data_IF_131723512427
#
_entry.id   IF_131723512427
#
_cell.length_a   1.000
_cell.length_b   1.000
_cell.length_c   1.000
_cell.angle_alpha   90.00
_cell.angle_beta   90.00
_cell.angle_gamma   90.00
#
_symmetry.space_group_name_H-M   'P 1'
#
loop_
_entity.id
_entity.type
_entity.pdbx_description
1 polymer ?
#
# COMPACT_ATOMS: atom_id res chain seq x y z
N UNK A 1 9.67 -7.31 -12.20
CA UNK A 1 10.52 -6.87 -11.04
C UNK A 1 11.62 -6.60 -10.80
N UNK A 2 12.46 -5.98 -11.22
CA UNK A 2 14.10 -6.52 -11.58
C UNK A 2 14.72 -6.85 -10.14
N UNK A 3 15.76 -7.74 -9.95
CA UNK A 3 16.29 -8.51 -8.85
C UNK A 3 16.86 -6.69 -7.87
N UNK A 4 16.83 -6.03 -8.29
CA UNK A 4 17.41 -4.68 -6.98
C UNK A 4 16.11 -4.43 -6.23
N UNK A 5 14.89 -4.10 -7.33
CA UNK A 5 13.51 -3.77 -6.74
C UNK A 5 13.24 -4.55 -5.77
N UNK A 6 13.31 -6.04 -6.17
CA UNK A 6 12.74 -7.61 -5.27
C UNK A 6 13.56 -7.20 -3.56
N UNK A 7 15.06 -6.83 -4.06
CA UNK A 7 15.58 -6.91 -2.46
C UNK A 7 15.30 -5.62 -1.51
N UNK A 8 15.00 -4.60 -2.30
CA UNK A 8 14.63 -3.85 -1.77
C UNK A 8 12.92 -3.54 -1.17
N UNK A 9 12.22 -4.77 -1.41
CA UNK A 9 11.43 -5.21 -0.94
C UNK A 9 11.24 -5.71 0.61
N UNK A 10 12.44 -5.91 0.80
CA UNK A 10 12.59 -6.52 2.26
C UNK A 10 13.69 -5.89 3.16
N UNK A 11 13.57 -4.26 2.69
CA UNK A 11 14.41 -3.30 2.57
C UNK A 11 13.71 -3.10 4.75
N UNK A 12 12.62 -3.12 4.52
CA UNK A 12 11.81 -2.51 6.15
C UNK A 12 11.98 -3.70 7.22
N UNK A 13 12.90 -4.99 7.25
CA UNK A 13 13.67 -5.73 7.85
C UNK A 13 14.59 -6.00 7.91
N UNK A 14 15.24 -5.56 6.87
CA UNK A 14 16.90 -5.88 6.75
C UNK A 14 17.61 -4.65 6.47
N UNK A 15 16.98 -3.87 6.39
CA UNK A 15 18.14 -2.57 5.89
C UNK A 15 17.64 -1.35 7.20
N UNK A 16 17.09 -1.71 8.07
CA UNK A 16 16.62 -0.64 8.96
C UNK A 16 17.16 -0.65 10.15
N UNK A 17 17.62 0.68 10.46
CA UNK A 17 18.62 0.59 11.75
C UNK A 17 17.54 1.63 13.01
N UNK A 18 17.07 1.32 14.21
CA UNK A 18 16.53 1.42 15.00
C UNK A 18 17.56 2.71 15.95
N UNK A 19 17.76 3.90 15.44
CA UNK A 19 18.00 4.97 16.26
C UNK A 19 16.62 5.77 17.24
N UNK A 20 15.77 5.58 17.29
CA UNK A 20 14.46 5.57 17.95
C UNK A 20 14.07 7.18 17.11
N UNK A 21 14.45 7.64 16.11
CA UNK A 21 13.76 8.46 15.22
C UNK A 21 12.52 7.65 14.21
N UNK A 22 11.49 8.41 13.64
CA UNK A 22 10.65 7.64 13.21
C UNK A 22 10.60 8.33 11.34
N UNK A 23 11.35 7.89 10.48
CA UNK A 23 11.68 8.03 9.26
C UNK A 23 10.63 6.86 8.21
N UNK A 24 9.65 6.35 8.75
CA UNK A 24 9.13 5.13 8.12
C UNK A 24 7.86 4.62 8.77
N UNK A 25 6.92 4.27 7.98
CA UNK A 25 5.94 3.79 8.49
C UNK A 25 6.21 2.07 9.55
N UNK A 26 7.00 1.59 8.88
CA UNK A 26 7.97 0.55 9.86
C UNK A 26 7.89 0.65 10.99
N UNK A 27 9.03 2.18 11.65
CA UNK A 27 9.30 2.69 12.69
C UNK A 27 8.05 2.33 13.49
N UNK A 28 6.76 2.57 13.45
CA UNK A 28 5.60 2.87 14.04
C UNK A 28 5.84 1.49 15.45
N UNK A 29 5.23 2.11 16.33
CA UNK A 29 4.50 1.28 17.62
C UNK A 29 3.17 0.10 16.64
N UNK A 30 2.45 1.00 15.70
CA UNK A 30 1.24 0.21 15.05
C UNK A 30 1.85 -0.73 14.24
N UNK A 31 3.32 -0.78 13.44
CA UNK A 31 3.69 -1.87 12.69
C UNK A 31 4.43 -2.75 13.17
N UNK A 32 5.00 -2.04 14.88
CA UNK A 32 5.52 -3.13 15.56
C UNK A 32 4.97 -4.08 16.55
N UNK A 33 3.47 -3.81 16.43
CA UNK A 33 2.40 -4.26 17.31
C UNK A 33 2.06 -5.33 16.59
N UNK A 34 1.53 -5.29 14.95
CA UNK A 34 1.15 -6.21 13.96
C UNK A 34 2.40 -7.07 13.89
N UNK A 35 3.58 -6.80 14.01
CA UNK A 35 4.28 -8.42 13.73
C UNK A 35 4.63 -8.33 14.61
N UNK A 36 4.55 -8.60 15.83
CA UNK A 36 4.23 -9.18 16.91
C UNK A 36 2.73 -10.49 16.54
N UNK A 37 1.44 -9.78 16.61
CA UNK A 37 0.53 -10.19 16.66
C UNK A 37 0.42 -11.66 15.44
N UNK A 38 1.40 -11.01 14.06
CA UNK A 38 0.94 -11.86 12.81
C UNK A 38 2.48 -12.80 12.62
N UNK A 39 2.79 -12.79 13.45
CA UNK A 39 4.68 -13.52 12.83
C UNK A 39 4.39 -14.74 12.09
N UNK A 40 3.65 -15.36 12.43
CA UNK A 40 3.36 -16.65 11.85
C UNK A 40 2.71 -16.63 10.58
N UNK A 41 1.81 -16.57 10.50
CA UNK A 41 0.91 -15.38 9.21
C UNK A 41 1.76 -14.96 8.52
N UNK A 42 2.43 -13.72 8.88
CA UNK A 42 2.67 -12.59 7.73
C UNK A 42 4.09 -11.92 7.78
N UNK A 43 4.54 -11.58 8.85
CA UNK A 43 5.76 -10.80 9.12
C UNK A 43 6.61 -11.81 9.29
N UNK A 44 6.60 -13.62 9.71
CA UNK A 44 7.65 -13.79 9.51
C UNK A 44 8.71 -13.71 8.15
N UNK A 45 7.58 -13.54 7.04
CA UNK A 45 8.30 -13.53 5.45
C UNK A 45 8.06 -11.94 5.65
N UNK A 46 9.89 -11.47 4.94
CA UNK A 46 10.24 -10.40 5.22
C UNK A 46 9.37 -9.60 3.64
N UNK A 47 8.93 -10.46 2.89
CA UNK A 47 8.33 -10.42 1.29
C UNK A 47 7.36 -9.77 1.51
N UNK A 48 6.26 -10.39 2.22
CA UNK A 48 4.78 -10.02 2.58
C UNK A 48 4.34 -8.56 2.50
N UNK A 49 3.60 -7.69 1.81
CA UNK A 49 3.43 -6.62 1.15
C UNK A 49 2.61 -6.34 2.31
N UNK A 50 3.01 -4.83 2.57
CA UNK A 50 2.20 -4.21 3.35
C UNK A 50 1.99 -3.02 2.57
N UNK A 51 0.95 -2.64 2.55
CA UNK A 51 0.12 -1.52 1.64
C UNK A 51 -0.67 -0.24 2.00
N UNK A 52 0.18 0.58 1.74
CA UNK A 52 -0.36 2.40 2.12
C UNK A 52 -1.49 2.54 1.48
N UNK A 53 -2.78 2.49 1.78
CA UNK A 53 -4.05 3.06 0.94
C UNK A 53 -4.22 4.54 0.70
N UNK A 54 -4.45 5.10 -0.34
CA UNK A 54 -4.43 6.39 -0.44
C UNK A 54 -5.70 6.81 -1.49
N UNK A 55 -6.54 8.01 -1.12
CA UNK A 55 -7.72 8.06 -1.94
C UNK A 55 -7.51 9.76 -2.17
N UNK A 56 -7.95 10.34 -2.88
CA UNK A 56 -8.26 12.38 -2.86
C UNK A 56 -8.72 12.56 -4.26
N UNK A 57 -9.36 13.96 -4.31
CA UNK A 57 -10.17 14.39 -5.05
C UNK A 57 -9.59 15.43 -6.17
N UNK A 58 -9.72 15.21 -7.28
CA UNK A 58 -8.67 15.70 -8.34
C UNK A 58 -9.56 16.41 -9.81
N UNK A 59 -9.56 17.81 -9.95
CA UNK A 59 -10.35 18.06 -11.07
C UNK A 59 -9.28 18.05 -11.85
N UNK A 60 -9.80 17.39 -13.51
CA UNK A 60 -8.72 17.46 -14.46
C UNK A 60 -8.58 18.41 -15.33
N UNK A 61 -9.76 19.29 -15.34
CA UNK A 61 -10.12 20.08 -16.21
C UNK A 61 -9.89 21.60 -15.49
N UNK A 62 -9.58 21.92 -14.10
CA UNK A 62 -9.17 22.60 -13.17
C UNK A 62 -10.26 23.46 -13.65
N UNK A 63 -9.98 25.30 -13.19
CA UNK A 63 -10.84 26.01 -13.36
C UNK A 63 -12.26 26.09 -14.40
N UNK A 64 -11.88 25.49 -15.17
CA UNK A 64 -12.82 25.15 -16.55
C UNK A 64 -14.07 24.96 -16.73
N UNK A 65 -14.01 23.45 -15.89
CA UNK A 65 -15.16 23.24 -15.58
C UNK A 65 -15.27 22.11 -13.90
N UNK A 66 -16.03 22.88 -13.16
CA UNK A 66 -16.17 22.39 -11.96
C UNK A 66 -17.33 21.34 -11.43
N UNK A 67 -17.62 20.15 -12.57
CA UNK A 67 -18.61 19.31 -13.00
C UNK A 67 -18.17 18.11 -13.17
N UNK A 68 -16.81 18.33 -12.66
CA UNK A 68 -15.99 16.76 -12.94
C UNK A 68 -14.94 16.58 -11.81
N UNK A 69 -15.11 15.53 -11.32
CA UNK A 69 -13.74 15.41 -10.43
C UNK A 69 -13.58 13.61 -10.75
N UNK A 70 -12.29 13.20 -10.32
CA UNK A 70 -11.42 12.10 -10.53
C UNK A 70 -10.84 11.82 -9.02
N UNK A 71 -11.38 10.45 -8.24
CA UNK A 71 -10.77 10.16 -7.26
C UNK A 71 -9.76 8.94 -7.71
N UNK A 72 -8.71 9.24 -7.72
CA UNK A 72 -7.63 7.81 -7.73
C UNK A 72 -7.29 7.39 -6.52
N UNK A 73 -7.37 5.55 -6.67
CA UNK A 73 -6.95 5.12 -5.31
C UNK A 73 -5.85 4.70 -5.77
N UNK A 74 -4.99 5.14 -4.64
CA UNK A 74 -3.50 4.53 -4.93
C UNK A 74 -2.90 3.94 -4.01
N UNK A 75 -2.52 2.44 -4.02
CA UNK A 75 -2.03 1.52 -3.35
C UNK A 75 -0.07 1.98 -3.54
N UNK A 76 0.27 1.92 -1.61
CA UNK A 76 2.06 2.62 -1.99
C UNK A 76 2.28 1.14 -1.15
N UNK A 77 3.65 0.57 -1.86
CA UNK A 77 4.52 -0.35 -1.12
C UNK A 77 5.32 -0.13 0.22
N UNK A 78 4.86 -0.13 1.58
CA UNK A 78 5.59 0.51 1.90
C UNK A 78 6.38 -0.43 2.52
N UNK A 79 6.93 -1.74 1.54
CA UNK A 79 8.05 -2.35 2.05
C UNK A 79 9.40 -1.65 1.41
N UNK A 80 9.48 -0.90 0.80
CA UNK A 80 10.35 -0.26 0.08
C UNK A 80 11.12 0.99 1.09
N UNK A 81 12.26 1.03 0.90
CA UNK A 81 13.27 2.60 1.37
C UNK A 81 12.00 3.75 1.26
N UNK A 82 12.52 4.48 2.07
CA UNK A 82 12.00 5.88 2.37
C UNK A 82 11.66 6.73 1.05
N UNK A 83 13.68 6.96 0.56
CA UNK A 83 13.47 7.37 -0.89
C UNK A 83 13.07 6.52 -2.18
N UNK A 84 12.59 5.96 -2.10
CA UNK A 84 11.51 5.02 -2.98
C UNK A 84 9.96 4.97 -2.84
N UNK A 85 9.71 4.53 -1.91
CA UNK A 85 7.90 4.08 -1.30
C UNK A 85 7.31 5.57 -1.74
N UNK A 86 7.66 7.01 -1.56
CA UNK A 86 7.08 8.06 -2.19
C UNK A 86 7.51 8.08 -3.35
N UNK A 87 8.13 7.48 -4.48
CA UNK A 87 8.46 7.77 -5.96
C UNK A 87 6.79 7.34 -6.88
N UNK A 88 6.63 8.24 -7.10
CA UNK A 88 5.35 8.26 -8.48
C UNK A 88 5.07 6.88 -9.21
N UNK A 89 6.40 6.45 -9.78
CA UNK A 89 6.55 5.12 -10.48
C UNK A 89 6.66 4.14 -9.68
N UNK A 90 6.44 4.10 -7.92
CA UNK A 90 6.10 2.68 -7.31
C UNK A 90 4.62 2.71 -6.91
N UNK A 91 4.10 4.02 -6.83
CA UNK A 91 2.32 3.78 -6.83
C UNK A 91 1.72 2.69 -7.56
N UNK A 92 1.19 2.35 -7.53
CA UNK A 92 -0.23 1.38 -7.89
C UNK A 92 -1.84 2.07 -7.81
N UNK A 93 -1.72 2.27 -9.25
CA UNK A 93 -2.84 2.91 -9.53
C UNK A 93 -4.41 1.20 -9.09
N UNK A 94 -4.86 1.45 -8.29
CA UNK A 94 -6.35 0.36 -8.40
C UNK A 94 -7.16 0.73 -8.94
N UNK A 95 -7.70 1.58 -8.87
CA UNK A 95 -9.22 2.57 -9.06
C UNK A 95 -9.14 3.69 -9.66
N UNK A 96 -9.69 3.95 -10.15
CA UNK A 96 -10.47 5.70 -10.63
C UNK A 96 -11.71 5.57 -10.13
N UNK A 97 -12.42 6.67 -9.47
CA UNK A 97 -13.74 6.78 -9.23
C UNK A 97 -13.64 7.88 -10.19
N UNK A 98 -15.03 8.36 -11.31
CA UNK A 98 -15.16 9.26 -11.77
C UNK A 98 -16.20 9.86 -11.43
N UNK A 99 -16.84 10.99 -11.12
CA UNK A 99 -17.76 11.69 -10.59
C UNK A 99 -18.26 12.75 -10.80
N UNK A 100 -19.24 13.63 -10.99
CA UNK A 100 -19.28 15.25 -10.94
C UNK A 100 -19.03 15.49 -9.57
N UNK A 101 -19.25 14.99 -8.50
CA UNK A 101 -18.56 14.78 -6.83
C UNK A 101 -18.16 13.81 -6.58
N UNK A 102 -17.70 13.97 -5.45
CA UNK A 102 -16.90 13.12 -3.99
C UNK A 102 -17.67 11.99 -3.92
N UNK A 103 -17.45 11.09 -3.92
CA UNK A 103 -17.77 9.69 -3.70
C UNK A 103 -18.46 9.59 -2.09
N UNK A 104 -18.22 10.83 -1.11
CA UNK A 104 -18.61 10.56 -0.20
C UNK A 104 -19.14 9.69 1.10
N UNK A 105 -20.09 9.43 1.42
CA UNK A 105 -20.16 8.61 2.22
C UNK A 105 -20.50 7.36 1.52
N UNK A 106 -20.25 6.88 0.18
CA UNK A 106 -20.48 5.57 -0.63
C UNK A 106 -18.42 5.26 -1.24
N UNK A 107 -17.95 5.81 -0.44
CA UNK A 107 -16.23 5.36 -0.87
C UNK A 107 -16.15 3.77 -0.45
N UNK A 108 -16.83 3.52 0.51
CA UNK A 108 -16.96 2.04 1.25
C UNK A 108 -17.78 0.94 -0.42
N UNK A 109 -18.98 1.72 -0.69
CA UNK A 109 -18.87 0.68 -2.08
C UNK A 109 -18.55 0.32 -3.52
N UNK A 110 -17.51 1.56 -3.65
CA UNK A 110 -16.21 2.04 -4.80
C UNK A 110 -14.83 0.92 -4.14
N UNK A 111 -14.71 0.61 -2.84
CA UNK A 111 -13.73 0.02 -2.75
C UNK A 111 -13.72 -1.65 -2.19
N UNK A 112 -15.06 -1.47 -2.29
CA UNK A 112 -15.20 -3.13 -1.81
C UNK A 112 -14.80 -4.40 -2.63
N UNK A 113 -14.46 -4.03 -4.10
CA UNK A 113 -13.93 -4.85 -5.22
C UNK A 113 -12.12 -5.14 -4.95
N UNK A 114 -11.80 -3.87 -4.51
CA UNK A 114 -10.30 -3.69 -3.79
C UNK A 114 -10.31 -4.24 -2.51
N UNK A 115 -10.98 -4.53 -1.72
CA UNK A 115 -10.98 -5.20 -0.13
C UNK A 115 -11.35 -6.47 -0.58
N UNK A 116 -11.79 -7.14 -1.26
CA UNK A 116 -12.31 -8.52 -1.42
C UNK A 116 -10.78 -9.08 -2.03
N UNK A 117 -10.32 -8.75 -3.23
CA UNK A 117 -8.93 -8.92 -4.20
C UNK A 117 -8.05 -8.68 -2.22
N UNK A 118 -7.88 -7.82 -1.57
CA UNK A 118 -6.55 -7.87 -0.40
C UNK A 118 -7.19 -8.99 0.25
N UNK A 119 -8.40 -9.31 0.51
CA UNK A 119 -8.90 -10.27 1.90
C UNK A 119 -8.02 -11.92 1.24
N UNK A 120 -8.38 -11.87 -0.18
CA UNK A 120 -8.06 -13.21 -0.87
C UNK A 120 -6.09 -12.85 -0.59
N UNK A 121 -5.23 -11.86 -0.87
CA UNK A 121 -4.37 -12.18 -0.78
C UNK A 121 -3.64 -12.20 0.85
N UNK A 122 -4.68 -11.84 1.94
CA UNK A 122 -4.00 -11.85 3.19
C UNK A 122 -4.62 -13.17 3.66
N UNK A 123 -5.43 -14.02 2.96
CA UNK A 123 -5.63 -15.57 3.43
C UNK A 123 -5.11 -16.25 2.53
N UNK A 124 -4.75 -16.45 1.57
CA UNK A 124 -4.65 -17.32 0.54
C UNK A 124 -2.96 -16.50 0.25
N UNK A 125 -2.87 -15.71 0.00
CA UNK A 125 -1.34 -15.33 -1.03
C UNK A 125 -1.62 -15.60 -2.17
N UNK A 126 -0.25 -15.24 -2.40
CA UNK A 126 -0.16 -15.38 -4.30
C UNK A 126 1.09 -15.95 -4.45
N UNK A 127 1.39 -16.92 -5.15
CA UNK A 127 2.74 -17.25 -5.45
C UNK A 127 3.05 -16.13 -6.49
N UNK A 128 4.47 -16.31 -6.04
CA UNK A 128 4.99 -14.72 -6.68
C UNK A 128 6.84 -15.18 -6.99
N UNK A 129 7.04 -15.19 -8.35
CA UNK A 129 8.45 -14.97 -8.57
C UNK A 129 9.61 -14.13 -7.72
N UNK A 130 10.08 -13.79 -6.88
CA UNK A 130 11.39 -13.70 -6.38
C UNK A 130 12.69 -13.57 -7.22
N UNK A 131 12.60 -11.98 -7.77
CA UNK A 131 13.66 -12.16 -8.83
C UNK A 131 15.33 -11.78 -8.15
N UNK A 132 15.32 -11.67 -6.72
CA UNK A 132 16.28 -11.45 -6.36
C UNK A 132 17.37 -13.07 -5.70
N UNK A 133 16.15 -13.80 -5.49
CA UNK A 133 16.85 -15.41 -4.94
C UNK A 133 16.58 -15.82 -5.86
N UNK A 134 15.75 -15.34 -7.66
CA UNK A 134 15.55 -16.56 -8.66
C UNK A 134 14.94 -17.75 -8.67
N UNK A 135 13.68 -17.68 -7.04
CA UNK A 135 13.16 -18.61 -6.25
C UNK A 135 11.19 -18.06 -6.54
N UNK A 136 10.19 -18.94 -6.47
CA UNK A 136 9.01 -18.85 -6.56
C UNK A 136 8.64 -19.03 -5.02
N UNK A 137 8.36 -17.99 -4.81
CA UNK A 137 7.88 -17.93 -2.92
C UNK A 137 6.51 -18.24 -3.18
N UNK A 138 6.23 -19.57 -2.33
CA UNK A 138 4.70 -19.76 -2.26
C UNK A 138 3.98 -19.07 -1.17
N UNK A 139 3.19 -18.56 -1.48
CA UNK A 139 1.79 -17.72 -0.90
C UNK A 139 2.41 -16.45 0.36
N UNK A 140 3.25 -15.07 -1.00
CA UNK A 140 3.14 -13.96 -0.64
C UNK A 140 1.91 -12.99 0.30
N UNK A 141 1.55 -12.93 0.89
CA UNK A 141 0.90 -12.08 1.63
C UNK A 141 0.88 -10.45 1.16
N UNK A 142 -0.64 -10.00 1.29
CA UNK A 142 -0.35 -9.03 1.28
C UNK A 142 -1.52 -8.14 2.00
N UNK A 143 -1.58 -6.81 2.94
CA UNK A 143 -2.20 -6.36 3.67
C UNK A 143 -2.11 -4.57 3.90
N UNK A 144 -3.51 -4.61 3.51
CA UNK A 144 -3.47 -2.72 4.04
C UNK A 144 -3.20 -2.36 5.30
N UNK A 145 -2.15 -1.55 5.79
CA UNK A 145 -1.84 -0.92 6.96
C UNK A 145 -2.73 0.14 7.47
N UNK A 146 -3.10 -0.28 8.88
CA UNK A 146 -3.92 0.95 9.34
C UNK A 146 -2.92 1.98 8.94
N UNK A 147 -3.65 3.46 8.19
CA UNK A 147 -3.14 4.18 7.41
C UNK A 147 -2.54 5.64 8.06
N UNK A 148 -1.80 5.78 8.16
CA UNK A 148 -0.99 7.30 9.47
C UNK A 148 -1.69 8.20 8.20
N UNK A 149 -2.99 8.74 8.56
CA UNK A 149 -4.09 9.46 8.18
C UNK A 149 -3.18 10.64 6.74
N UNK A 150 -4.09 9.83 5.45
CA UNK A 150 -4.37 11.12 4.84
C UNK A 150 -5.91 11.00 5.01
N UNK A 151 -5.63 12.52 5.13
CA UNK A 151 -7.04 13.33 5.18
C UNK A 151 -8.45 12.43 4.20
N UNK A 152 -9.21 11.98 4.66
CA UNK A 152 -10.38 11.73 4.35
C UNK A 152 -11.20 13.22 4.41
N UNK A 153 -10.07 14.42 3.90
CA UNK A 153 -11.23 15.77 4.32
C UNK A 153 -12.40 15.62 3.55
N UNK A 154 -13.30 15.57 4.69
CA UNK A 154 -14.80 16.23 4.35
C UNK A 154 -14.39 17.47 4.10
N UNK A 155 -14.69 18.06 2.65
CA UNK A 155 -15.34 19.13 2.28
C UNK A 155 -17.01 18.73 2.21
#
# INVERSE_FOLDING_TARGET
MTEHMSSHMKWHKEGWVDDGAMRHPADSKAWKHFDKKYYKKFSKDARSVRLGLASDGFNPFGLMSISHSIWPVILIPYNLPPWMCMKQQNWIMSMIIPGPKSPGNNIDMYLQPLIDELNVLWEDGAETYDAATKKISRCMHACCGPSMTTQLTQC
#
